data_IF_856215457123
#
_entry.id   IF_856215457123
#
_cell.length_a   1.000
_cell.length_b   1.000
_cell.length_c   1.000
_cell.angle_alpha   90.00
_cell.angle_beta   90.00
_cell.angle_gamma   90.00
#
_symmetry.space_group_name_H-M   'P 1'
#
loop_
_entity.id
_entity.type
_entity.pdbx_description
1 polymer ?
#
# COMPACT_ATOMS: atom_id res chain seq x y z
N UNK A 1 -17.68 -24.62 16.73
CA UNK A 1 -18.50 -23.41 15.75
C UNK A 1 -17.21 -22.18 15.69
N UNK A 2 -16.60 -22.18 14.58
CA UNK A 2 -15.67 -21.10 14.43
C UNK A 2 -16.42 -19.69 14.75
N UNK A 3 -15.96 -18.67 15.49
CA UNK A 3 -16.80 -17.36 15.42
C UNK A 3 -16.10 -16.53 14.71
N UNK A 4 -16.98 -15.71 13.81
CA UNK A 4 -16.43 -14.69 12.65
C UNK A 4 -15.15 -14.13 13.95
N UNK A 5 -13.73 -13.73 12.98
CA UNK A 5 -13.18 -12.65 14.03
C UNK A 5 -13.53 -11.00 13.14
N UNK A 6 -13.67 -10.40 13.98
CA UNK A 6 -13.88 -8.92 14.11
C UNK A 6 -12.63 -8.56 14.15
N UNK A 7 -12.57 -7.51 12.96
CA UNK A 7 -11.30 -6.62 13.22
C UNK A 7 -11.31 -4.81 12.90
N UNK A 8 -10.62 -3.89 13.74
CA UNK A 8 -11.38 -2.54 13.71
C UNK A 8 -10.61 -1.56 12.23
N UNK A 9 -9.82 -2.70 11.54
CA UNK A 9 -9.38 -2.63 10.68
C UNK A 9 -8.57 -3.63 10.09
N UNK A 10 -8.53 -3.50 8.55
CA UNK A 10 -7.65 -4.29 7.50
C UNK A 10 -6.39 -3.63 6.98
N UNK A 11 -5.30 -4.53 6.74
CA UNK A 11 -4.25 -3.32 5.84
C UNK A 11 -4.07 -4.25 4.72
N UNK A 12 -3.19 -3.69 3.38
CA UNK A 12 -3.45 -4.72 2.93
C UNK A 12 -1.84 -4.17 2.16
N UNK A 13 -1.19 -4.58 1.85
CA UNK A 13 0.27 -4.36 1.29
C UNK A 13 0.62 -5.18 -0.07
N UNK A 14 0.92 -4.81 -0.94
CA UNK A 14 1.16 -5.50 -2.11
C UNK A 14 2.40 -5.21 -3.01
N UNK A 15 3.58 -5.50 -3.33
CA UNK A 15 4.84 -5.23 -3.52
C UNK A 15 5.50 -5.92 -4.69
N UNK A 16 4.84 -6.97 -4.91
CA UNK A 16 5.61 -8.04 -5.90
C UNK A 16 4.72 -8.22 -7.32
N UNK A 17 3.92 -6.87 -7.19
CA UNK A 17 2.96 -7.34 -8.43
C UNK A 17 3.19 -6.83 -10.05
N UNK A 18 4.12 -5.80 -8.91
CA UNK A 18 4.92 -4.77 -10.33
C UNK A 18 6.22 -4.59 -10.04
N UNK A 19 7.51 -5.67 -10.19
CA UNK A 19 9.01 -5.67 -9.89
C UNK A 19 9.49 -5.24 -10.57
N UNK A 20 9.36 -5.19 -12.23
CA UNK A 20 10.42 -4.47 -13.29
C UNK A 20 10.92 -5.83 -14.09
N UNK A 21 9.74 -6.59 -14.00
CA UNK A 21 10.00 -8.14 -14.18
C UNK A 21 9.20 -8.17 -15.67
N UNK A 22 9.70 -9.52 -16.46
CA UNK A 22 8.93 -9.59 -17.68
C UNK A 22 7.89 -10.26 -16.75
N UNK A 23 6.91 -10.47 -16.14
CA UNK A 23 6.06 -11.60 -15.73
C UNK A 23 5.11 -10.45 -14.24
N UNK A 24 5.32 -9.29 -14.78
CA UNK A 24 4.96 -8.39 -14.03
C UNK A 24 3.35 -7.72 -14.01
N UNK A 25 1.92 -8.30 -13.70
CA UNK A 25 0.87 -7.56 -13.84
C UNK A 25 0.70 -5.85 -14.18
N UNK A 26 0.35 -5.81 -15.11
CA UNK A 26 -0.68 -4.19 -15.35
C UNK A 26 -1.14 -3.91 -14.50
N UNK A 27 -0.52 -2.41 -14.27
CA UNK A 27 -1.29 -1.23 -13.43
C UNK A 27 -3.21 -1.52 -13.24
N UNK A 28 -3.74 -2.08 -14.39
CA UNK A 28 -5.03 -2.33 -14.72
C UNK A 28 -5.73 -3.69 -13.80
N UNK A 29 -4.68 -4.30 -13.94
CA UNK A 29 -4.76 -6.32 -13.14
C UNK A 29 -4.24 -5.76 -12.10
N UNK A 30 -3.57 -5.29 -11.17
CA UNK A 30 -3.32 -4.88 -9.79
C UNK A 30 -4.87 -4.28 -9.52
N UNK A 31 -5.08 -3.45 -9.81
CA UNK A 31 -6.49 -2.77 -9.29
C UNK A 31 -7.48 -4.27 -9.36
N UNK A 32 -8.08 -4.63 -10.54
CA UNK A 32 -8.98 -5.55 -10.56
C UNK A 32 -8.73 -6.72 -9.27
N UNK A 33 -7.22 -7.30 -8.90
CA UNK A 33 -7.05 -8.28 -8.24
C UNK A 33 -7.69 -7.70 -6.56
N UNK A 34 -7.07 -6.28 -6.41
CA UNK A 34 -7.62 -6.18 -5.22
C UNK A 34 -9.12 -5.66 -5.09
N UNK A 35 -10.10 -4.97 -6.33
CA UNK A 35 -11.00 -4.87 -6.13
C UNK A 35 -11.95 -6.38 -5.83
N UNK A 36 -11.27 -7.75 -6.45
CA UNK A 36 -11.73 -8.97 -6.38
C UNK A 36 -11.31 -9.23 -4.34
N UNK A 37 -10.39 -8.64 -3.96
CA UNK A 37 -10.25 -8.82 -2.38
C UNK A 37 -11.01 -7.90 -1.52
N UNK A 38 -11.55 -6.91 -2.08
CA UNK A 38 -12.24 -6.40 -1.44
C UNK A 38 -13.69 -7.06 -1.05
N UNK A 39 -13.95 -7.37 -2.40
CA UNK A 39 -15.64 -7.84 -2.54
C UNK A 39 -15.33 -9.55 -1.63
N UNK A 40 -13.98 -10.51 -1.42
CA UNK A 40 -14.19 -10.94 -0.55
C UNK A 40 -13.79 -10.98 0.98
N UNK A 41 -13.57 -9.89 1.52
CA UNK A 41 -13.45 -9.01 2.64
C UNK A 41 -15.07 -9.05 3.01
N UNK A 42 -15.58 -7.79 2.37
CA UNK A 42 -16.73 -7.54 2.63
C UNK A 42 -17.93 -8.77 2.65
N UNK A 43 -17.47 -10.12 2.44
CA UNK A 43 -18.76 -11.19 2.70
C UNK A 43 -18.42 -11.42 4.36
N UNK A 44 -17.32 -11.28 5.02
CA UNK A 44 -17.44 -11.62 6.50
C UNK A 44 -16.95 -10.44 7.14
N UNK A 45 -16.68 -9.23 6.72
CA UNK A 45 -16.47 -8.00 7.28
C UNK A 45 -17.05 -6.77 6.68
N UNK A 46 -18.57 -6.73 6.17
CA UNK A 46 -19.15 -5.45 5.61
C UNK A 46 -18.60 -4.25 5.61
N UNK A 47 -18.48 -3.65 6.99
CA UNK A 47 -18.18 -2.58 7.48
C UNK A 47 -16.67 -2.50 7.78
N UNK A 48 -15.64 -3.25 8.19
CA UNK A 48 -14.37 -3.03 8.68
C UNK A 48 -13.75 -2.36 7.53
N UNK A 49 -13.54 -1.14 8.08
CA UNK A 49 -12.16 -0.37 7.08
C UNK A 49 -11.27 -1.07 6.95
N UNK A 50 -10.68 -0.75 5.45
CA UNK A 50 -9.79 -1.49 4.80
C UNK A 50 -8.90 -0.68 4.14
N UNK A 51 -7.32 -0.37 4.50
CA UNK A 51 -6.55 0.57 3.80
C UNK A 51 -5.37 -0.37 3.48
N UNK A 52 -5.36 0.40 1.79
CA UNK A 52 -4.39 -0.07 1.18
C UNK A 52 -2.96 0.80 1.89
N UNK A 53 -2.04 0.27 1.61
CA UNK A 53 -0.64 1.10 1.84
C UNK A 53 -0.19 1.09 0.18
N UNK A 54 0.37 2.41 -0.12
CA UNK A 54 0.73 2.84 -1.29
C UNK A 54 2.32 1.95 -1.35
N UNK A 55 2.21 0.86 -2.21
CA UNK A 55 3.34 0.67 -2.60
C UNK A 55 4.63 1.27 -3.00
N UNK A 56 5.54 1.69 -1.84
CA UNK A 56 6.67 2.51 -1.43
C UNK A 56 7.44 2.30 -2.99
N UNK A 57 8.10 3.46 -3.10
CA UNK A 57 9.38 3.63 -4.51
C UNK A 57 10.27 2.87 -3.73
N UNK A 58 11.51 2.65 -4.36
CA UNK A 58 12.55 1.74 -4.08
C UNK A 58 13.55 1.90 -5.14
N UNK A 59 14.56 2.04 -4.58
CA UNK A 59 15.73 2.27 -5.87
C UNK A 59 15.74 0.88 -6.87
N UNK A 60 15.93 -0.38 -6.05
CA UNK A 60 16.31 -1.63 -6.94
C UNK A 60 15.18 -1.58 -7.99
N UNK A 61 13.85 -0.76 -8.08
CA UNK A 61 12.64 -0.88 -8.90
C UNK A 61 12.35 0.00 -9.03
N UNK A 62 13.29 1.26 -9.25
CA UNK A 62 12.68 2.65 -9.98
C UNK A 62 12.75 2.72 -11.35
N UNK A 63 13.24 2.01 -11.85
CA UNK A 63 12.99 1.53 -13.50
C UNK A 63 11.47 1.71 -14.06
N UNK A 64 10.56 0.85 -12.84
CA UNK A 64 9.58 0.38 -12.69
C UNK A 64 8.13 1.45 -12.61
N UNK A 65 8.89 2.48 -11.75
CA UNK A 65 8.18 3.17 -11.21
C UNK A 65 6.57 4.14 -11.43
N UNK A 66 7.25 4.26 -12.98
CA UNK A 66 5.91 4.78 -13.90
C UNK A 66 4.67 4.13 -13.72
N UNK A 67 4.66 2.69 -14.16
CA UNK A 67 3.62 1.31 -13.99
C UNK A 67 2.98 1.21 -12.47
N UNK A 68 4.11 1.52 -11.20
CA UNK A 68 4.12 1.20 -10.46
C UNK A 68 2.85 2.77 -9.43
N UNK A 69 2.93 3.77 -9.91
CA UNK A 69 2.59 4.47 -9.76
C UNK A 69 1.10 4.74 -10.23
N UNK A 70 1.19 4.76 -11.91
CA UNK A 70 -0.38 4.28 -12.59
C UNK A 70 -1.18 3.50 -11.65
N UNK A 71 -0.46 2.37 -11.03
CA UNK A 71 -1.25 1.10 -10.35
C UNK A 71 -1.61 2.05 -8.87
N UNK A 72 -1.10 2.86 -8.19
CA UNK A 72 -1.09 3.29 -7.14
C UNK A 72 -2.36 4.26 -7.31
N UNK A 73 -2.80 5.22 -8.12
CA UNK A 73 -3.55 6.01 -8.61
C UNK A 73 -4.62 5.65 -9.18
N UNK A 74 -4.61 4.24 -10.09
CA UNK A 74 -5.55 3.74 -9.83
C UNK A 74 -6.92 3.36 -8.68
N UNK A 75 -5.87 2.90 -8.09
CA UNK A 75 -6.11 1.79 -6.43
C UNK A 75 -6.66 3.21 -5.43
N UNK A 76 -6.24 4.52 -5.50
CA UNK A 76 -6.66 5.33 -4.75
C UNK A 76 -8.08 5.95 -5.32
N UNK A 77 -8.41 6.12 -6.41
CA UNK A 77 -9.28 6.61 -7.05
C UNK A 77 -10.07 5.79 -6.83
N UNK A 78 -9.95 4.37 -6.58
CA UNK A 78 -11.50 3.44 -6.35
C UNK A 78 -11.23 3.71 -4.63
N UNK A 79 -10.86 4.16 -3.76
CA UNK A 79 -11.02 3.94 -2.39
C UNK A 79 -10.82 5.64 -2.42
N UNK A 80 -11.10 6.71 -3.04
CA UNK A 80 -12.10 7.49 -2.89
C UNK A 80 -13.49 7.43 -3.27
N UNK A 81 -13.84 6.76 -4.20
CA UNK A 81 -15.30 6.28 -4.87
C UNK A 81 -16.00 4.98 -3.97
N UNK A 82 -15.71 4.56 -2.98
CA UNK A 82 -16.41 3.51 -2.17
C UNK A 82 -16.03 3.70 -0.58
N UNK A 83 -17.07 3.75 0.30
CA UNK A 83 -17.18 3.84 1.78
C UNK A 83 -15.85 2.56 2.26
N UNK A 84 -15.74 3.23 3.41
CA UNK A 84 -14.79 2.49 4.18
C UNK A 84 -13.11 1.89 3.48
N UNK A 85 -13.12 2.30 2.08
CA UNK A 85 -11.71 2.13 1.98
C UNK A 85 -10.54 3.49 1.78
N UNK A 86 -9.85 3.14 2.67
CA UNK A 86 -8.20 4.04 2.77
C UNK A 86 -7.57 3.88 1.86
N UNK A 87 -6.65 4.93 1.66
CA UNK A 87 -4.94 4.82 1.36
C UNK A 87 -4.64 5.47 1.53
N UNK A 88 -3.12 4.92 1.85
CA UNK A 88 -2.39 5.27 2.84
C UNK A 88 -1.04 5.25 1.75
N UNK A 89 -0.62 6.89 1.34
CA UNK A 89 0.61 7.56 0.78
C UNK A 89 1.67 6.91 1.66
N UNK A 90 2.74 6.83 1.06
CA UNK A 90 4.05 6.55 1.35
C UNK A 90 5.28 7.08 0.50
N UNK A 91 4.74 7.69 -0.85
CA UNK A 91 5.88 7.88 -2.13
C UNK A 91 6.40 9.11 -1.72
N UNK A 92 5.39 10.27 -1.32
CA UNK A 92 6.89 11.58 -0.91
C UNK A 92 7.63 11.19 0.63
N UNK A 93 7.20 10.55 1.17
CA UNK A 93 7.82 10.07 2.54
C UNK A 93 9.03 9.29 2.26
N UNK A 94 9.10 8.87 1.10
CA UNK A 94 10.45 7.84 0.82
C UNK A 94 11.16 8.44 -0.32
N UNK A 95 10.58 9.16 -0.77
CA UNK A 95 11.27 10.35 -1.81
C UNK A 95 12.25 11.42 -1.22
N UNK A 96 13.78 11.33 -1.49
CA UNK A 96 14.13 12.40 -1.49
C UNK A 96 14.44 13.50 -2.02
N UNK A 97 15.23 14.66 -1.74
CA UNK A 97 14.29 16.20 -2.58
C UNK A 97 15.17 16.55 -3.63
N UNK A 98 15.74 15.07 -4.61
CA UNK A 98 16.08 15.32 -5.95
C UNK A 98 14.99 14.35 -6.45
N UNK A 99 13.60 13.60 -5.88
CA UNK A 99 12.66 13.00 -6.66
C UNK A 99 13.11 11.36 -6.77
N UNK A 100 14.31 10.87 -5.91
CA UNK A 100 14.38 9.61 -6.30
C UNK A 100 14.05 9.23 -4.93
N UNK A 101 14.50 7.74 -4.74
CA UNK A 101 13.88 7.20 -3.26
C UNK A 101 15.03 7.09 -2.21
N UNK A 102 15.36 7.46 -1.06
CA UNK A 102 15.84 8.17 -0.03
C UNK A 102 17.04 6.70 0.10
N UNK A 103 17.90 6.46 -0.44
CA UNK A 103 18.17 5.36 -0.36
C UNK A 103 19.08 4.84 1.01
N UNK A 104 19.13 5.60 2.16
CA UNK A 104 19.44 5.87 3.38
C UNK A 104 18.08 4.75 4.32
N UNK A 105 16.79 4.76 3.77
CA UNK A 105 15.93 3.88 4.09
C UNK A 105 15.49 2.67 3.94
N UNK A 106 17.20 2.18 3.15
CA UNK A 106 16.92 0.61 2.33
C UNK A 106 18.22 0.03 3.16
N UNK A 107 17.71 -1.26 3.48
CA UNK A 107 18.94 -2.21 2.64
C UNK A 107 19.94 -1.99 1.94
N UNK A 108 21.11 -2.81 1.95
CA UNK A 108 21.91 -3.21 1.03
C UNK A 108 21.74 -3.19 -0.36
N UNK A 109 20.34 -4.31 -0.43
CA UNK A 109 19.94 -4.56 -1.51
C UNK A 109 18.60 -3.93 -2.06
N UNK A 110 18.82 -2.61 -1.77
CA UNK A 110 18.09 -1.18 -2.25
C UNK A 110 16.65 -1.80 -2.73
N UNK A 111 16.00 -2.87 -1.50
CA UNK A 111 14.69 -3.17 -1.97
C UNK A 111 14.06 -3.48 -0.72
N UNK A 112 14.70 -3.85 0.37
CA UNK A 112 13.96 -3.99 1.60
C UNK A 112 14.06 -2.55 2.66
N UNK A 113 13.54 -2.30 3.36
CA UNK A 113 13.63 -1.02 4.11
C UNK A 113 14.66 -1.77 5.43
N UNK A 114 15.17 -0.56 5.96
CA UNK A 114 16.32 -0.59 7.59
C UNK A 114 15.27 -0.33 8.08
N UNK A 115 15.29 -0.14 9.51
CA UNK A 115 15.23 0.00 10.34
C UNK A 115 14.37 1.39 10.68
N UNK A 116 15.28 2.20 10.08
CA UNK A 116 14.55 3.68 9.78
C UNK A 116 13.45 3.47 9.22
N UNK A 117 13.99 2.97 7.80
CA UNK A 117 12.27 3.08 6.74
C UNK A 117 11.49 2.53 7.51
N UNK A 118 11.56 0.96 8.08
CA UNK A 118 10.35 0.85 8.39
C UNK A 118 9.19 1.65 9.64
N UNK A 119 10.20 2.54 10.58
CA UNK A 119 9.57 2.93 11.30
C UNK A 119 9.06 4.28 10.85
N UNK A 120 9.53 5.07 9.59
CA UNK A 120 8.90 5.88 9.40
C UNK A 120 7.74 5.62 8.39
N UNK A 121 7.86 4.15 8.12
CA UNK A 121 6.70 3.51 7.35
C UNK A 121 5.25 3.04 8.15
N UNK A 122 5.70 2.90 9.60
CA UNK A 122 4.98 2.68 11.00
C UNK A 122 4.19 3.73 11.47
N UNK A 123 5.04 4.99 10.95
CA UNK A 123 4.57 6.10 11.62
C UNK A 123 3.30 6.43 10.81
N UNK A 124 3.35 6.14 8.85
CA UNK A 124 2.11 6.53 8.47
C UNK A 124 1.08 5.80 8.28
N UNK A 125 1.41 4.76 8.44
CA UNK A 125 0.21 3.63 9.26
C UNK A 125 -0.50 4.25 9.91
N UNK A 126 0.47 4.28 11.31
CA UNK A 126 -0.41 4.94 12.37
C UNK A 126 -1.31 6.44 12.45
N UNK A 127 -0.55 7.11 11.51
CA UNK A 127 -1.44 8.63 11.26
C UNK A 127 -2.52 7.97 10.80
N UNK A 128 -2.21 7.32 9.34
CA UNK A 128 -3.85 7.36 8.41
C UNK A 128 -4.74 6.86 9.60
N UNK A 129 -4.48 5.83 10.52
CA UNK A 129 -4.99 5.12 11.31
C UNK A 129 -6.08 5.99 12.41
N UNK A 130 -5.03 6.73 12.99
CA UNK A 130 -5.72 7.57 14.16
C UNK A 130 -6.45 8.75 12.99
N UNK A 131 -6.21 9.05 12.08
CA UNK A 131 -7.11 10.02 11.40
C UNK A 131 -8.30 9.51 11.22
N UNK A 132 -8.32 8.30 11.02
CA UNK A 132 -9.93 7.37 10.83
C UNK A 132 -10.39 7.28 11.59
N UNK A 133 -9.86 7.50 13.39
CA UNK A 133 -10.14 7.03 14.35
C UNK A 133 -9.92 6.04 15.05
N UNK A 134 -9.21 5.18 14.10
CA UNK A 134 -9.22 3.38 14.51
C UNK A 134 -7.79 3.23 15.86
N UNK A 135 -7.36 4.22 15.87
CA UNK A 135 -6.32 3.91 17.08
C UNK A 135 -6.39 5.83 17.64
N UNK A 136 -6.50 5.75 18.63
CA UNK A 136 -6.05 7.04 19.61
C UNK A 136 -5.24 8.55 19.23
#
# INVERSE_FOLDING_TARGET
MIRPQTFKAILVFVANDISGGEDDRTPGEVLKLYRILVRQIRVRNPDTPVFWIETTPTPSRWHATGRIRTANRKIRRYCDRNPDLYFIGTHEAFTGPEGTPDSTLFRSDMLHLNRDGYRLWAELIKQSLSEEGILP
#
